data_IF_624604829887
#
_entry.id   IF_624604829887
#
_cell.length_a   1.000
_cell.length_b   1.000
_cell.length_c   1.000
_cell.angle_alpha   90.00
_cell.angle_beta   90.00
_cell.angle_gamma   90.00
#
_symmetry.space_group_name_H-M   'P 1'
#
loop_
_entity.id
_entity.type
_entity.pdbx_description
1 polymer ?
#
# COMPACT_ATOMS: atom_id res chain seq x y z
N UNK A 1 2.45 -17.96 23.48
CA UNK A 1 3.58 -17.98 22.83
C UNK A 1 4.12 -16.55 22.64
N UNK A 2 4.71 -16.12 23.89
CA UNK A 2 5.71 -15.33 24.09
C UNK A 2 7.35 -15.37 23.10
N UNK A 3 7.27 -14.55 22.07
CA UNK A 3 8.30 -14.87 21.12
C UNK A 3 9.63 -15.03 21.61
N UNK A 4 9.51 -17.35 21.72
CA UNK A 4 10.97 -17.57 21.78
C UNK A 4 11.13 -17.91 20.10
N UNK A 5 12.78 -18.27 19.52
CA UNK A 5 12.74 -18.80 18.57
C UNK A 5 12.74 -19.74 18.56
N UNK A 6 13.21 -20.93 17.89
CA UNK A 6 12.56 -22.52 17.88
C UNK A 6 13.77 -22.94 18.49
N UNK A 7 15.32 -22.47 18.44
CA UNK A 7 16.16 -23.05 19.23
C UNK A 7 16.06 -22.32 20.71
N UNK A 8 15.83 -21.28 21.17
CA UNK A 8 15.53 -20.90 22.56
C UNK A 8 14.55 -22.06 22.77
N UNK A 9 13.28 -22.65 22.44
CA UNK A 9 12.10 -22.96 22.87
C UNK A 9 12.82 -24.20 23.00
N UNK A 10 13.63 -24.90 22.27
CA UNK A 10 14.41 -26.96 22.58
C UNK A 10 15.42 -26.57 23.96
N UNK A 11 16.17 -25.29 23.76
CA UNK A 11 17.00 -25.34 24.96
C UNK A 11 16.26 -25.26 26.14
N UNK A 12 15.11 -24.19 26.17
CA UNK A 12 14.28 -23.99 27.60
C UNK A 12 13.45 -25.83 27.50
N UNK A 13 13.46 -26.66 26.51
CA UNK A 13 12.63 -28.09 27.23
C UNK A 13 13.84 -28.59 27.79
N UNK A 14 14.85 -29.09 27.00
CA UNK A 14 16.25 -29.49 27.40
C UNK A 14 16.48 -29.10 29.23
N UNK A 15 16.59 -27.98 29.93
CA UNK A 15 16.44 -27.42 30.56
C UNK A 15 15.30 -27.90 31.74
N UNK A 16 14.16 -27.80 31.07
CA UNK A 16 12.97 -28.27 31.73
C UNK A 16 13.51 -29.90 32.05
N UNK A 17 13.67 -31.08 31.41
CA UNK A 17 14.45 -32.15 31.28
C UNK A 17 15.47 -31.87 32.62
N UNK A 18 16.38 -31.10 32.32
CA UNK A 18 17.04 -31.25 33.45
C UNK A 18 16.78 -31.43 34.64
N UNK A 19 16.33 -30.35 34.61
CA UNK A 19 15.51 -29.56 36.01
C UNK A 19 14.56 -30.62 36.56
N UNK A 20 14.23 -31.57 35.83
CA UNK A 20 12.63 -32.82 36.31
C UNK A 20 11.43 -31.48 36.08
N UNK A 21 11.13 -30.73 35.78
CA UNK A 21 10.33 -29.65 35.93
C UNK A 21 9.39 -29.70 35.16
N UNK A 22 8.59 -31.32 34.63
CA UNK A 22 7.76 -31.50 33.44
C UNK A 22 7.45 -33.16 33.26
N UNK A 23 6.73 -33.40 32.73
CA UNK A 23 6.24 -35.16 31.93
C UNK A 23 7.27 -35.20 31.09
N UNK A 24 8.03 -36.28 31.56
CA UNK A 24 9.46 -36.65 30.28
C UNK A 24 8.94 -37.20 29.10
N UNK A 25 7.64 -37.80 29.08
CA UNK A 25 7.56 -38.17 27.86
C UNK A 25 6.84 -37.05 27.34
N UNK A 26 5.89 -35.73 27.90
CA UNK A 26 6.28 -35.31 26.87
C UNK A 26 6.76 -34.27 26.27
N UNK A 27 8.03 -33.98 27.11
CA UNK A 27 8.81 -32.99 27.13
C UNK A 27 10.10 -33.97 25.97
N UNK A 28 10.04 -34.92 25.77
CA UNK A 28 10.33 -35.83 24.77
C UNK A 28 9.78 -35.97 23.41
N UNK A 29 8.37 -35.84 23.33
CA UNK A 29 7.87 -35.40 22.35
C UNK A 29 7.72 -34.18 21.95
N UNK A 30 7.61 -33.59 22.56
CA UNK A 30 8.00 -31.52 22.05
C UNK A 30 9.51 -31.73 21.57
N UNK A 31 10.06 -32.28 22.28
CA UNK A 31 11.83 -32.42 21.47
C UNK A 31 12.22 -32.60 20.16
N UNK A 32 10.98 -34.09 19.96
CA UNK A 32 11.27 -34.96 18.36
C UNK A 32 10.55 -33.90 17.70
N UNK A 33 9.45 -33.10 17.83
CA UNK A 33 8.56 -32.41 17.25
C UNK A 33 9.55 -31.31 16.51
N UNK A 34 9.93 -30.40 17.65
CA UNK A 34 11.22 -29.55 17.37
C UNK A 34 12.55 -29.85 16.34
N UNK A 35 13.09 -31.09 16.85
CA UNK A 35 13.79 -31.28 15.99
C UNK A 35 13.57 -31.79 14.69
N UNK A 36 12.22 -32.43 14.15
CA UNK A 36 12.06 -32.91 12.94
C UNK A 36 11.59 -31.48 12.19
N UNK A 37 11.55 -30.66 12.68
CA UNK A 37 10.72 -29.67 11.57
C UNK A 37 9.39 -28.84 11.77
N UNK A 38 8.52 -29.31 12.97
CA UNK A 38 7.07 -29.17 12.88
C UNK A 38 6.72 -28.09 13.65
N UNK A 39 5.31 -27.87 13.37
CA UNK A 39 4.96 -27.03 14.16
C UNK A 39 4.73 -27.92 15.56
N UNK A 40 4.12 -27.72 16.83
CA UNK A 40 4.24 -27.66 17.78
C UNK A 40 2.43 -27.86 17.87
N UNK A 41 1.63 -28.76 18.37
CA UNK A 41 0.29 -28.71 18.71
C UNK A 41 -0.46 -27.93 19.63
N UNK A 42 -1.32 -27.28 19.76
CA UNK A 42 -1.69 -25.96 20.84
C UNK A 42 -1.43 -26.68 22.03
N UNK A 43 -2.07 -27.94 22.34
CA UNK A 43 -1.64 -28.62 23.74
C UNK A 43 -0.61 -28.33 24.50
N UNK A 44 0.76 -28.80 23.27
CA UNK A 44 1.84 -28.10 23.74
C UNK A 44 2.40 -26.82 23.92
N UNK A 45 1.82 -26.14 22.89
CA UNK A 45 2.05 -24.83 22.89
C UNK A 45 1.70 -23.93 23.93
N UNK A 46 0.37 -24.28 24.61
CA UNK A 46 -0.12 -24.28 26.00
C UNK A 46 0.51 -24.78 27.01
N UNK A 47 1.26 -26.48 26.85
CA UNK A 47 1.81 -26.44 27.70
C UNK A 47 3.29 -26.12 28.47
N UNK A 48 3.94 -25.97 27.25
CA UNK A 48 4.99 -24.60 27.33
C UNK A 48 5.09 -23.45 27.87
N UNK A 49 4.24 -22.75 27.47
CA UNK A 49 3.73 -20.91 27.85
C UNK A 49 3.35 -21.54 29.40
N UNK A 50 2.33 -22.30 30.11
CA UNK A 50 2.61 -22.33 31.13
C UNK A 50 3.30 -22.68 32.07
N UNK A 51 4.75 -23.53 31.94
CA UNK A 51 5.86 -23.58 32.26
C UNK A 51 6.78 -22.46 32.19
N UNK A 52 7.14 -22.02 31.09
CA UNK A 52 7.83 -20.93 31.36
C UNK A 52 6.98 -19.63 32.27
N UNK A 53 5.87 -19.50 32.15
CA UNK A 53 4.88 -18.84 33.11
C UNK A 53 5.55 -18.94 34.50
N UNK A 54 5.61 -20.51 34.72
CA UNK A 54 6.01 -20.66 36.03
C UNK A 54 7.69 -20.29 36.64
N UNK A 55 8.18 -20.74 35.42
CA UNK A 55 9.65 -20.21 35.74
C UNK A 55 10.09 -18.75 35.52
N UNK A 56 9.59 -18.08 35.34
CA UNK A 56 9.62 -16.32 35.29
C UNK A 56 9.36 -16.10 36.86
N UNK A 57 8.70 -16.59 37.16
CA UNK A 57 7.90 -16.26 38.89
C UNK A 57 6.52 -15.50 38.60
N UNK A 58 5.99 -15.34 37.34
CA UNK A 58 4.79 -14.92 37.35
C UNK A 58 3.66 -15.85 38.02
N UNK A 59 3.13 -15.48 39.31
CA UNK A 59 2.21 -16.23 40.17
C UNK A 59 1.25 -16.20 39.55
N UNK A 60 0.47 -16.77 39.23
CA UNK A 60 -1.15 -16.91 38.70
C UNK A 60 -1.82 -15.41 39.53
N UNK A 61 -2.18 -15.23 37.49
CA UNK A 61 -3.36 -13.80 37.41
C UNK A 61 -4.13 -14.38 38.69
N UNK A 62 -3.84 -12.81 40.15
CA UNK A 62 -5.46 -13.02 40.82
C UNK A 62 -6.14 -12.12 39.82
N UNK A 63 -6.82 -13.06 39.53
CA UNK A 63 -8.47 -12.97 39.18
C UNK A 63 -8.77 -11.35 40.56
N UNK A 64 -8.28 -10.41 39.92
CA UNK A 64 -9.26 -9.27 40.58
C UNK A 64 -10.61 -9.15 39.73
N UNK A 65 -11.81 -9.08 39.86
CA UNK A 65 -12.75 -9.14 39.60
C UNK A 65 -12.91 -7.69 38.62
N UNK A 66 -12.08 -7.32 37.56
CA UNK A 66 -12.49 -6.25 37.36
C UNK A 66 -13.63 -5.14 37.97
N UNK A 67 -13.60 -4.00 37.53
CA UNK A 67 -15.01 -3.32 37.86
C UNK A 67 -15.24 -3.30 36.13
N UNK A 68 -16.74 -3.51 35.62
CA UNK A 68 -16.89 -2.89 34.63
C UNK A 68 -16.56 -1.96 33.93
N UNK A 69 -16.68 -0.35 34.98
CA UNK A 69 -15.73 0.57 34.55
C UNK A 69 -14.80 0.49 34.56
N UNK A 70 -13.57 -0.18 34.85
CA UNK A 70 -12.43 -0.72 34.94
C UNK A 70 -11.75 -1.20 33.49
N UNK A 71 -13.00 -2.16 32.85
CA UNK A 71 -12.62 -2.80 31.88
C UNK A 71 -12.88 -1.49 30.46
N UNK A 72 -13.72 -0.85 30.56
CA UNK A 72 -14.38 -0.34 29.96
C UNK A 72 -13.46 0.98 29.97
N UNK A 73 -12.49 1.36 30.83
CA UNK A 73 -11.43 2.41 30.57
C UNK A 73 -10.03 2.30 30.18
N UNK A 74 -9.93 0.57 30.18
CA UNK A 74 -8.95 -0.09 30.10
C UNK A 74 -9.13 -0.45 28.26
N UNK A 75 -10.62 -0.52 27.79
CA UNK A 75 -11.04 -0.56 26.51
C UNK A 75 -9.99 1.16 25.24
N UNK A 76 -10.79 2.11 26.39
CA UNK A 76 -10.54 3.10 26.09
C UNK A 76 -8.70 3.74 25.99
N UNK A 77 -8.52 3.17 26.69
CA UNK A 77 -6.99 3.31 26.57
C UNK A 77 -5.73 3.00 25.97
N UNK A 78 -6.55 1.62 25.58
CA UNK A 78 -6.11 0.54 24.91
C UNK A 78 -6.44 0.92 23.15
N UNK A 79 -7.08 1.59 23.24
CA UNK A 79 -7.74 2.30 21.46
C UNK A 79 -8.59 0.96 20.86
N UNK A 80 -8.80 -0.08 21.74
CA UNK A 80 -9.99 -0.98 21.11
C UNK A 80 -11.50 -0.92 20.97
N UNK A 81 -11.91 0.30 20.11
CA UNK A 81 -13.28 0.22 19.68
C UNK A 81 -12.95 1.98 19.46
N UNK A 82 -14.22 2.40 19.63
CA UNK A 82 -14.83 3.96 19.38
C UNK A 82 -14.36 4.60 20.24
N UNK A 83 -13.22 5.27 20.31
CA UNK A 83 -13.52 5.57 21.51
C UNK A 83 -14.50 7.06 22.12
N UNK A 84 -14.67 7.52 21.33
CA UNK A 84 -15.84 8.58 21.65
C UNK A 84 -16.93 8.04 22.32
N UNK A 85 -17.46 6.70 21.84
CA UNK A 85 -18.86 5.85 22.34
C UNK A 85 -18.68 5.30 23.30
N UNK A 86 -17.41 4.64 23.39
CA UNK A 86 -16.66 4.36 24.98
C UNK A 86 -16.95 5.25 25.90
N UNK A 87 -16.17 6.53 25.77
CA UNK A 87 -16.44 7.43 26.47
C UNK A 87 -17.66 8.09 26.85
N UNK A 88 -18.87 7.95 26.17
CA UNK A 88 -19.98 8.56 26.53
C UNK A 88 -20.69 7.35 27.14
N UNK A 89 -20.38 5.82 26.74
CA UNK A 89 -20.72 4.89 27.53
C UNK A 89 -20.34 4.94 29.24
N UNK A 90 -18.80 5.23 29.13
CA UNK A 90 -18.02 5.54 30.70
C UNK A 90 -19.58 6.25 31.78
N UNK A 91 -19.45 7.33 30.93
CA UNK A 91 -20.16 8.68 31.46
C UNK A 91 -21.04 8.35 31.71
N UNK A 92 -22.42 7.51 30.70
CA UNK A 92 -23.36 7.18 31.29
C UNK A 92 -23.69 6.11 32.12
N UNK A 93 -22.67 5.20 32.27
CA UNK A 93 -22.52 4.35 33.44
C UNK A 93 -22.31 5.10 34.76
N UNK A 94 -21.37 5.83 34.99
CA UNK A 94 -21.03 6.77 35.98
C UNK A 94 -22.12 7.52 36.42
N UNK A 95 -22.85 8.23 35.60
CA UNK A 95 -24.37 8.94 35.91
C UNK A 95 -25.30 7.38 36.44
N UNK A 96 -25.44 6.57 36.26
CA UNK A 96 -26.32 5.00 36.70
C UNK A 96 -27.59 5.48 35.78
N UNK A 97 -26.97 5.97 34.17
CA UNK A 97 -28.17 5.78 33.40
C UNK A 97 -27.89 4.53 32.66
N UNK A 98 -29.12 3.91 32.10
CA UNK A 98 -29.90 2.66 31.43
C UNK A 98 -28.70 3.03 30.07
N UNK A 99 -28.15 2.23 29.62
CA UNK A 99 -27.16 2.49 28.22
C UNK A 99 -28.59 1.81 26.95
N UNK A 100 -28.42 2.70 26.11
CA UNK A 100 -29.07 2.02 24.93
C UNK A 100 -29.03 0.99 23.88
N UNK A 101 -30.07 -0.10 23.75
CA UNK A 101 -29.66 -1.57 22.87
C UNK A 101 -28.31 -1.57 22.15
N UNK A 102 -28.25 -0.58 21.54
CA UNK A 102 -27.17 -0.75 20.34
C UNK A 102 -25.79 -0.31 21.23
N UNK A 103 -25.40 -0.05 22.09
CA UNK A 103 -24.38 0.57 23.00
C UNK A 103 -24.34 -0.64 24.25
N UNK A 104 -24.91 -1.64 24.58
CA UNK A 104 -25.04 -2.44 25.38
C UNK A 104 -24.28 -3.66 24.32
N UNK A 105 -24.82 -3.96 23.34
CA UNK A 105 -24.09 -4.98 22.61
C UNK A 105 -22.73 -4.28 22.39
N UNK A 106 -22.67 -3.30 21.86
CA UNK A 106 -21.59 -2.93 21.83
C UNK A 106 -20.18 -3.08 22.75
N UNK A 107 -20.58 -2.83 23.77
CA UNK A 107 -19.94 -2.73 24.81
C UNK A 107 -19.84 -5.16 25.17
N UNK A 108 -20.60 -5.45 25.05
CA UNK A 108 -20.66 -7.08 25.42
C UNK A 108 -19.66 -7.66 24.33
N UNK A 109 -19.96 -6.91 22.92
CA UNK A 109 -18.87 -7.48 21.78
C UNK A 109 -17.77 -7.21 21.94
N UNK A 110 -17.25 -5.89 22.56
CA UNK A 110 -15.46 -5.64 23.10
C UNK A 110 -15.40 -6.41 24.40
N UNK A 111 -16.31 -6.31 25.34
CA UNK A 111 -15.79 -7.14 26.41
C UNK A 111 -15.53 -8.95 26.29
N UNK A 112 -16.57 -9.29 25.48
CA UNK A 112 -16.53 -10.79 25.03
C UNK A 112 -17.32 -11.83 26.34
N UNK A 113 -18.56 -10.40 27.18
CA UNK A 113 -19.12 -11.02 28.42
C UNK A 113 -20.27 -10.41 28.29
N UNK A 114 -21.41 -11.09 28.82
CA UNK A 114 -22.80 -10.46 29.04
C UNK A 114 -22.49 -9.42 30.53
N UNK A 115 -23.12 -8.59 30.39
CA UNK A 115 -22.68 -7.57 31.40
C UNK A 115 -24.36 -7.56 32.09
N UNK A 116 -23.80 -7.58 33.15
CA UNK A 116 -25.22 -7.93 34.68
C UNK A 116 -25.56 -6.42 34.86
N UNK A 117 -26.58 -5.45 34.73
CA UNK A 117 -26.55 -4.18 34.90
C UNK A 117 -27.05 -4.24 36.15
N UNK A 118 -27.93 -4.74 37.12
CA UNK A 118 -28.37 -4.72 37.94
C UNK A 118 -27.42 -4.50 39.25
N UNK A 119 -26.50 -5.39 39.08
CA UNK A 119 -25.36 -5.05 40.31
C UNK A 119 -24.79 -3.62 40.56
N UNK A 120 -24.59 -3.30 39.24
CA UNK A 120 -24.25 -1.91 39.76
C UNK A 120 -24.80 -0.76 39.85
N UNK A 121 -26.28 -0.68 40.25
CA UNK A 121 -27.24 -0.05 40.92
C UNK A 121 -27.19 -0.09 42.71
N UNK A 122 -27.23 -1.00 43.01
CA UNK A 122 -26.75 -1.29 44.27
C UNK A 122 -25.59 -0.83 44.98
N UNK A 123 -24.98 -0.73 44.23
CA UNK A 123 -23.68 -0.19 44.91
C UNK A 123 -23.19 1.26 45.19
N UNK A 124 -24.01 1.95 44.61
CA UNK A 124 -24.23 3.94 44.55
C UNK A 124 -25.41 3.86 46.00
N UNK A 125 -26.42 3.32 45.66
CA UNK A 125 -27.09 3.22 46.59
C UNK A 125 -26.78 3.52 48.20
N UNK A 126 -25.76 2.44 48.21
CA UNK A 126 -25.09 2.00 49.54
C UNK A 126 -24.33 3.14 50.06
N UNK A 127 -23.49 3.65 49.12
CA UNK A 127 -22.81 5.16 49.08
C UNK A 127 -23.12 5.73 50.05
N UNK A 128 -24.04 6.18 49.30
CA UNK A 128 -24.87 7.30 49.45
C UNK A 128 -24.93 7.38 50.96
N UNK A 129 -25.95 6.38 51.29
CA UNK A 129 -26.85 6.57 52.51
C UNK A 129 -25.50 6.23 53.52
N UNK A 130 -24.26 5.73 53.69
CA UNK A 130 -23.28 5.73 54.49
C UNK A 130 -22.69 7.29 54.65
N UNK A 131 -22.75 8.31 53.61
CA UNK A 131 -21.75 9.36 53.55
C UNK A 131 -23.35 10.18 54.16
N UNK A 132 -24.36 10.06 53.90
CA UNK A 132 -25.90 11.06 54.95
C UNK A 132 -25.48 10.37 56.36
N UNK A 133 -25.17 9.07 56.62
CA UNK A 133 -25.20 8.66 58.09
C UNK A 133 -24.13 9.36 59.18
N UNK A 134 -22.71 9.36 58.23
CA UNK A 134 -21.94 10.09 58.79
C UNK A 134 -21.99 11.46 59.08
N UNK A 135 -22.75 11.98 58.18
CA UNK A 135 -23.08 13.79 58.33
C UNK A 135 -23.78 13.95 59.62
N UNK A 136 -25.05 12.81 59.90
CA UNK A 136 -25.95 13.19 60.55
C UNK A 136 -25.29 13.03 61.96
N UNK A 137 -24.19 11.96 61.89
CA UNK A 137 -23.13 11.72 63.15
C UNK A 137 -22.65 12.51 63.81
N UNK A 138 -21.75 13.86 62.76
CA UNK A 138 -20.98 14.69 62.90
C UNK A 138 -21.76 15.69 63.39
N UNK A 139 -22.80 15.79 62.99
CA UNK A 139 -23.47 17.06 63.55
C UNK A 139 -24.18 16.92 64.88
N UNK A 140 -24.45 15.83 65.13
CA UNK A 140 -24.83 15.63 66.68
C UNK A 140 -23.68 15.75 67.62
N UNK A 141 -22.38 15.41 67.18
CA UNK A 141 -21.26 15.27 67.52
C UNK A 141 -21.13 17.27 68.07
N UNK A 142 -21.26 17.71 67.01
CA UNK A 142 -21.13 18.96 66.86
C UNK A 142 -21.93 19.91 67.87
N UNK A 143 -23.07 19.41 68.17
CA UNK A 143 -23.89 20.15 69.19
C UNK A 143 -23.53 19.55 70.59
N UNK A 144 -22.80 18.61 70.29
CA UNK A 144 -22.70 18.14 72.09
C UNK A 144 -21.56 19.00 72.31
N UNK A 145 -20.39 19.37 71.42
CA UNK A 145 -19.77 19.88 71.90
C UNK A 145 -19.89 21.28 72.22
N UNK A 146 -20.68 21.93 71.39
CA UNK A 146 -21.26 23.43 71.95
C UNK A 146 -22.25 23.59 73.16
N UNK A 147 -22.56 22.44 73.51
CA UNK A 147 -23.28 22.24 74.88
C UNK A 147 -22.35 22.07 76.26
N UNK A 148 -21.39 21.47 75.76
CA UNK A 148 -20.48 21.20 76.73
C UNK A 148 -19.48 22.58 76.95
N UNK A 149 -18.89 23.01 75.84
CA UNK A 149 -18.75 24.55 75.75
C UNK A 149 -19.52 25.85 76.61
N UNK A 150 -20.78 25.63 76.48
CA UNK A 150 -21.68 26.31 77.31
C UNK A 150 -21.76 26.23 78.61
N UNK A 151 -21.63 24.75 79.14
CA UNK A 151 -21.40 24.34 80.27
C UNK A 151 -19.98 25.24 81.23
N UNK A 152 -18.87 24.38 80.21
CA UNK A 152 -17.74 25.06 80.80
C UNK A 152 -17.57 26.47 81.02
N UNK A 153 -18.32 27.22 80.41
CA UNK A 153 -18.17 28.51 80.39
C UNK A 153 -19.04 29.33 81.50
N UNK A 154 -19.92 28.83 81.77
CA UNK A 154 -20.77 28.63 82.94
C UNK A 154 -20.37 28.56 84.28
N UNK A 155 -20.01 27.42 84.06
CA UNK A 155 -18.92 27.01 85.60
C UNK A 155 -17.69 27.69 85.64
N UNK A 156 -16.83 28.44 84.78
CA UNK A 156 -15.74 29.11 84.87
C UNK A 156 -16.37 30.70 85.00
N UNK A 157 -16.74 31.13 85.05
CA UNK A 157 -18.18 32.40 85.31
C UNK A 157 -18.15 32.10 86.82
N UNK A 158 -18.89 31.18 87.67
CA UNK A 158 -19.03 30.62 89.02
C UNK A 158 -17.81 30.97 89.80
N UNK A 159 -16.13 30.22 89.47
CA UNK A 159 -15.31 30.27 89.62
C UNK A 159 -14.54 31.74 89.63
N UNK A 160 -15.08 32.52 88.68
CA UNK A 160 -14.15 33.97 88.68
C UNK A 160 -15.14 35.19 89.63
N UNK A 161 -16.53 34.79 90.39
CA UNK A 161 -17.71 35.22 91.17
C UNK A 161 -16.95 35.45 92.64
N UNK A 162 -16.15 34.35 93.14
CA UNK A 162 -16.09 33.93 94.32
C UNK A 162 -14.52 34.71 94.87
N UNK A 163 -13.76 35.24 93.99
CA UNK A 163 -12.42 35.50 94.66
C UNK A 163 -12.71 38.08 94.89
N UNK A 164 -13.68 37.75 95.75
CA UNK A 164 -13.58 38.98 96.38
C UNK A 164 -14.32 39.45 97.47
N UNK A 165 -13.90 38.68 98.72
CA UNK A 165 -13.95 39.12 99.96
C UNK A 165 -13.20 38.75 101.26
N UNK A 166 -12.52 38.73 102.19
CA UNK A 166 -11.98 40.02 103.30
C UNK A 166 -11.12 39.82 103.81
N UNK A 167 -9.75 40.43 103.48
CA UNK A 167 -8.71 40.53 104.17
C UNK A 167 -8.74 41.71 105.63
N UNK A 168 -9.27 41.09 106.82
CA UNK A 168 -9.27 41.58 108.00
C UNK A 168 -8.55 40.99 108.89
N UNK A 169 -7.47 41.64 109.82
CA UNK A 169 -7.03 40.98 110.85
C UNK A 169 -7.99 41.09 112.53
N UNK A 170 -8.51 39.66 113.12
CA UNK A 170 -9.28 39.99 113.64
C UNK A 170 -8.58 40.29 115.47
N UNK A 171 -9.31 41.92 115.49
CA UNK A 171 -8.69 42.07 117.25
C UNK A 171 -9.92 41.13 118.14
N UNK A 172 -9.25 40.77 119.14
CA UNK A 172 -9.96 39.66 119.98
C UNK A 172 -8.74 38.47 120.24
N UNK A 173 -7.70 38.34 120.85
CA UNK A 173 -6.90 37.74 121.38
C UNK A 173 -7.04 37.56 123.00
N UNK A 174 -8.42 36.96 123.41
CA UNK A 174 -8.30 36.83 125.01
C UNK A 174 -8.44 35.04 125.15
N UNK A 175 -7.35 34.81 125.91
CA UNK A 175 -7.26 33.54 126.57
C UNK A 175 -7.83 32.64 126.80
N UNK A 176 -8.52 32.48 126.55
CA UNK A 176 -9.63 30.97 126.93
C UNK A 176 -9.08 29.94 126.09
N UNK A 177 -8.53 29.18 127.38
CA UNK A 177 -8.04 27.54 126.92
C UNK A 177 -9.03 26.89 125.91
N UNK A 178 -8.99 26.59 124.87
CA UNK A 178 -10.34 25.84 124.17
C UNK A 178 -10.31 24.49 124.41
N UNK A 179 -11.31 24.06 125.43
CA UNK A 179 -11.72 22.54 125.48
C UNK A 179 -10.80 21.69 124.39
N UNK A 180 -10.57 20.76 125.32
CA UNK A 180 -9.38 19.15 124.33
C UNK A 180 -10.47 19.09 122.85
N UNK A 181 -11.85 19.19 123.65
CA UNK A 181 -12.68 18.71 122.34
C UNK A 181 -13.19 20.25 120.97
N UNK A 182 -12.41 20.84 121.13
CA UNK A 182 -12.51 21.74 120.03
C UNK A 182 -11.28 21.79 119.36
N UNK A 183 -10.30 21.52 120.06
CA UNK A 183 -8.68 21.49 119.37
C UNK A 183 -8.56 19.89 118.35
N UNK A 184 -9.65 19.20 119.09
CA UNK A 184 -10.02 17.64 118.32
C UNK A 184 -10.63 17.54 117.23
N UNK A 185 -11.44 18.89 117.26
CA UNK A 185 -12.64 19.05 115.86
C UNK A 185 -11.96 20.05 115.13
N UNK A 186 -11.35 20.89 115.74
CA UNK A 186 -10.10 21.64 114.65
C UNK A 186 -9.70 20.85 113.89
N UNK A 187 -8.78 20.06 114.42
CA UNK A 187 -7.81 19.03 114.08
C UNK A 187 -8.29 18.00 112.60
N UNK A 188 -9.49 17.68 112.79
CA UNK A 188 -10.12 16.47 112.37
C UNK A 188 -11.04 17.24 110.85
N UNK A 189 -11.09 18.68 111.19
CA UNK A 189 -11.17 19.27 110.07
C UNK A 189 -10.04 20.04 109.13
N UNK A 190 -9.22 20.23 109.60
CA UNK A 190 -7.72 20.59 109.25
C UNK A 190 -7.19 19.05 108.64
N UNK A 191 -7.05 18.27 108.85
CA UNK A 191 -7.06 16.89 108.10
C UNK A 191 -7.94 16.34 106.85
N UNK A 192 -9.17 16.86 107.02
CA UNK A 192 -10.23 16.65 105.83
C UNK A 192 -10.12 17.74 104.80
N UNK A 193 -9.59 18.83 105.32
CA UNK A 193 -8.55 20.00 103.65
C UNK A 193 -7.64 19.12 103.72
N UNK A 194 -6.78 18.58 104.58
CA UNK A 194 -5.62 18.11 103.77
C UNK A 194 -5.62 17.16 102.89
N UNK A 195 -7.03 16.08 103.24
CA UNK A 195 -7.60 14.83 102.32
C UNK A 195 -7.86 15.37 101.19
N UNK A 196 -8.55 16.87 101.18
CA UNK A 196 -9.09 17.32 100.13
C UNK A 196 -8.31 17.92 99.22
N UNK A 197 -7.19 18.52 99.78
CA UNK A 197 -6.01 19.12 99.01
C UNK A 197 -5.25 18.15 98.45
N UNK A 198 -5.36 16.92 99.24
CA UNK A 198 -4.58 15.76 98.26
C UNK A 198 -5.19 15.30 97.33
N UNK A 199 -6.26 15.08 97.31
CA UNK A 199 -7.20 14.82 96.12
C UNK A 199 -7.37 15.48 95.35
N UNK A 200 -6.97 16.49 95.01
CA UNK A 200 -7.09 18.35 94.46
C UNK A 200 -5.64 18.05 93.70
N UNK A 201 -4.69 17.72 94.29
CA UNK A 201 -3.34 17.69 93.61
C UNK A 201 -3.44 16.24 93.33
N UNK A 202 -3.88 15.05 93.57
CA UNK A 202 -3.96 14.18 92.82
C UNK A 202 -4.49 14.44 90.98
N UNK A 203 -5.72 15.03 90.87
CA UNK A 203 -6.39 15.62 90.05
C UNK A 203 -5.54 16.13 89.17
N UNK A 204 -4.97 17.23 89.46
CA UNK A 204 -4.33 17.96 88.45
C UNK A 204 -2.99 17.39 88.14
N UNK A 205 -2.35 16.37 88.11
CA UNK A 205 -1.29 15.74 88.28
C UNK A 205 -1.80 14.64 87.23
N UNK A 206 -3.10 14.12 87.49
CA UNK A 206 -3.66 13.25 86.18
C UNK A 206 -3.97 14.32 84.86
N UNK A 207 -4.09 15.74 85.08
CA UNK A 207 -4.42 16.42 84.12
C UNK A 207 -3.01 16.99 83.45
N UNK A 208 -2.61 16.87 83.59
CA UNK A 208 -0.96 17.96 83.78
C UNK A 208 -0.59 16.20 82.61
N UNK A 209 -0.88 15.11 82.84
CA UNK A 209 0.01 13.95 82.56
C UNK A 209 -0.92 13.73 81.23
N UNK A 210 -2.32 14.18 81.23
CA UNK A 210 -3.15 14.19 79.78
C UNK A 210 -2.74 14.92 78.81
N UNK A 211 -2.62 16.01 79.65
CA UNK A 211 -2.15 17.41 78.93
C UNK A 211 -0.61 17.42 77.97
N UNK A 212 0.25 16.44 79.26
CA UNK A 212 1.57 16.08 78.28
C UNK A 212 1.49 14.92 77.20
N UNK A 213 0.26 14.07 77.27
CA UNK A 213 0.23 13.43 76.32
C UNK A 213 -0.24 13.89 74.83
N UNK A 214 -1.71 14.91 75.07
CA UNK A 214 -1.87 15.60 73.81
C UNK A 214 -1.00 16.36 72.97
N UNK A 215 0.27 17.12 73.85
CA UNK A 215 1.45 17.50 73.35
C UNK A 215 2.17 16.70 72.36
N UNK A 216 2.46 15.71 73.05
CA UNK A 216 3.47 14.47 72.65
C UNK A 216 2.61 14.48 70.62
N UNK A 217 1.24 13.76 71.13
CA UNK A 217 0.51 13.36 70.32
C UNK A 217 -0.03 14.77 68.76
N UNK A 218 0.11 15.79 69.62
CA UNK A 218 0.35 17.07 68.63
C UNK A 218 1.32 17.13 67.85
N UNK A 219 2.45 16.55 68.40
CA UNK A 219 3.83 16.82 68.03
C UNK A 219 3.95 15.96 66.87
N UNK A 220 3.59 14.64 67.47
CA UNK A 220 3.27 13.52 65.83
C UNK A 220 2.80 13.89 64.99
N UNK A 221 1.39 14.32 65.11
CA UNK A 221 0.79 14.45 64.06
C UNK A 221 1.55 15.79 62.97
N UNK A 222 1.95 17.01 63.69
CA UNK A 222 2.63 17.74 62.80
C UNK A 222 3.75 17.20 62.21
N UNK A 223 4.24 16.46 62.58
CA UNK A 223 5.45 15.68 61.90
C UNK A 223 4.86 14.83 60.65
N UNK A 224 3.52 13.93 60.38
CA UNK A 224 3.08 13.41 60.44
C UNK A 224 2.64 14.23 58.71
N UNK A 225 2.05 14.93 58.94
CA UNK A 225 1.39 16.33 58.15
C UNK A 225 2.56 17.39 57.40
N UNK A 226 3.64 17.19 57.78
CA UNK A 226 4.79 17.51 57.01
C UNK A 226 5.30 16.51 56.50
N UNK A 227 5.52 15.58 56.48
CA UNK A 227 5.81 14.36 55.71
C UNK A 227 5.44 14.15 54.78
N UNK A 228 3.46 14.54 54.77
CA UNK A 228 2.61 13.45 53.99
C UNK A 228 2.80 15.05 52.74
N UNK A 229 2.72 15.97 53.67
CA UNK A 229 2.80 17.69 52.68
C UNK A 229 4.19 17.44 51.67
N UNK A 230 5.15 17.23 52.29
CA UNK A 230 6.40 16.81 51.71
C UNK A 230 6.06 16.00 50.23
N UNK A 231 5.54 14.64 50.47
CA UNK A 231 5.11 13.41 49.71
C UNK A 231 4.57 13.89 48.70
N UNK A 232 3.20 14.57 48.72
CA UNK A 232 2.43 15.07 48.11
C UNK A 232 3.17 16.31 47.04
N UNK A 233 4.03 17.24 47.71
CA UNK A 233 4.38 18.53 46.71
C UNK A 233 5.89 17.36 45.58
N UNK A 234 6.38 16.12 46.39
CA UNK A 234 7.11 15.71 45.24
C UNK A 234 6.44 15.21 44.24
N UNK A 235 5.25 14.64 44.56
CA UNK A 235 4.37 13.93 43.13
C UNK A 235 3.64 14.88 42.58
N UNK A 236 3.51 16.10 43.05
CA UNK A 236 3.40 17.10 42.10
C UNK A 236 4.12 17.71 40.71
N UNK A 237 5.35 17.58 41.37
CA UNK A 237 6.33 17.80 40.91
C UNK A 237 6.95 17.29 39.86
N UNK A 238 6.60 15.78 40.08
CA UNK A 238 7.01 14.35 39.14
C UNK A 238 5.75 14.56 38.13
N UNK A 239 4.48 14.71 38.64
CA UNK A 239 3.74 15.09 37.57
C UNK A 239 3.48 16.11 36.52
N UNK A 240 3.87 17.27 37.03
CA UNK A 240 4.37 18.64 36.36
C UNK A 240 5.01 17.92 35.17
N UNK A 241 6.34 17.67 35.47
CA UNK A 241 7.62 16.99 34.66
C UNK A 241 6.55 16.15 33.68
N UNK A 242 6.11 15.40 33.75
CA UNK A 242 5.74 14.55 33.01
C UNK A 242 4.47 14.97 31.97
N UNK A 243 3.99 15.86 32.85
CA UNK A 243 3.22 17.01 31.74
C UNK A 243 3.55 17.82 30.48
N UNK A 244 4.78 18.49 31.06
CA UNK A 244 5.71 19.18 29.94
C UNK A 244 6.14 18.33 29.26
N UNK A 245 6.59 17.06 29.58
CA UNK A 245 6.94 15.98 28.12
C UNK A 245 6.29 15.63 27.38
N UNK A 246 4.95 15.30 27.68
CA UNK A 246 3.75 14.96 27.10
C UNK A 246 3.37 16.11 25.78
N UNK A 247 3.57 17.23 26.65
CA UNK A 247 3.00 18.63 25.95
C UNK A 247 4.17 18.72 24.72
N UNK A 248 5.61 18.81 25.23
CA UNK A 248 6.79 18.61 24.10
C UNK A 248 6.61 17.36 23.20
N UNK A 249 6.05 16.39 23.16
CA UNK A 249 5.47 15.11 22.58
C UNK A 249 4.44 15.80 21.40
N UNK A 250 3.09 16.26 22.06
CA UNK A 250 2.33 16.79 21.55
C UNK A 250 2.85 17.82 20.19
N UNK A 251 3.57 18.59 20.80
CA UNK A 251 4.17 19.67 19.59
C UNK A 251 4.82 19.27 18.52
N UNK A 252 5.49 18.38 18.94
CA UNK A 252 6.58 17.32 17.82
C UNK A 252 5.26 16.77 16.89
N UNK A 253 4.67 16.10 17.49
CA UNK A 253 3.39 15.19 16.52
C UNK A 253 2.65 16.20 15.82
N UNK A 254 2.40 17.00 16.48
CA UNK A 254 1.69 18.80 15.25
C UNK A 254 2.38 19.35 14.38
N UNK A 255 3.87 18.65 15.22
CA UNK A 255 4.63 19.82 13.21
C UNK A 255 4.89 18.56 12.50
N UNK A 256 4.92 17.52 13.18
CA UNK A 256 5.43 15.82 12.18
C UNK A 256 3.49 16.08 11.26
N UNK A 257 2.57 16.18 11.52
CA UNK A 257 1.06 16.26 10.78
C UNK A 257 1.18 17.02 9.91
N UNK A 258 1.81 18.33 10.25
CA UNK A 258 1.64 19.80 9.30
C UNK A 258 2.64 19.42 8.22
N UNK A 259 4.12 18.84 8.52
CA UNK A 259 4.76 18.23 7.09
C UNK A 259 4.43 17.61 6.54
N UNK A 260 3.99 16.32 6.90
CA UNK A 260 3.10 15.43 6.17
C UNK A 260 1.86 15.71 5.15
N UNK A 261 1.38 16.74 5.98
CA UNK A 261 0.16 17.77 4.78
C UNK A 261 0.89 18.22 3.49
N UNK A 262 1.85 18.47 3.80
CA UNK A 262 2.50 19.33 2.92
C UNK A 262 2.89 18.39 1.94
N UNK A 263 3.58 17.41 2.86
CA UNK A 263 4.15 16.16 1.45
C UNK A 263 3.40 15.50 0.78
N UNK A 264 1.76 15.39 1.56
CA UNK A 264 0.58 15.30 0.51
C UNK A 264 0.33 16.42 -0.87
N UNK A 265 0.20 16.88 -0.31
CA UNK A 265 -0.05 18.20 -1.32
C UNK A 265 1.03 18.11 -2.47
N UNK A 266 2.31 18.31 -1.99
CA UNK A 266 3.63 17.78 -3.33
C UNK A 266 3.20 16.60 -3.66
N UNK A 267 3.06 15.50 -3.32
CA UNK A 267 2.72 14.35 -3.69
C UNK A 267 1.19 13.99 -5.22
N UNK A 268 0.46 14.82 -4.62
CA UNK A 268 -0.75 15.35 -5.64
C UNK A 268 -0.66 16.02 -6.90
N UNK A 269 0.34 17.37 -6.51
CA UNK A 269 0.97 17.75 -7.60
C UNK A 269 1.55 17.07 -8.75
N UNK A 270 2.73 16.52 -7.69
CA UNK A 270 3.46 15.52 -8.91
C UNK A 270 2.60 14.56 -9.59
N UNK A 271 1.60 13.35 -8.58
CA UNK A 271 0.69 13.02 -9.70
C UNK A 271 -0.17 13.54 -11.04
N UNK A 272 -0.21 14.23 -10.79
CA UNK A 272 -1.56 15.42 -11.43
C UNK A 272 -0.41 15.73 -12.72
N UNK A 273 1.07 15.71 -12.55
CA UNK A 273 1.87 16.12 -13.63
C UNK A 273 1.85 14.61 -14.51
N UNK A 274 2.24 13.74 -13.37
CA UNK A 274 2.61 12.82 -13.71
C UNK A 274 1.84 12.18 -15.09
N UNK A 275 0.15 12.29 -14.37
CA UNK A 275 -0.95 11.30 -15.39
C UNK A 275 -1.12 12.53 -16.76
N UNK A 276 -0.94 13.88 -16.59
CA UNK A 276 -0.69 14.43 -17.79
C UNK A 276 0.57 14.49 -19.02
N UNK A 277 1.50 14.04 -18.24
CA UNK A 277 2.86 13.34 -18.91
C UNK A 277 2.81 12.19 -19.88
N UNK A 278 1.74 11.19 -19.08
CA UNK A 278 1.33 10.21 -19.11
C UNK A 278 0.46 9.97 -20.76
N UNK A 279 -0.34 11.07 -20.75
CA UNK A 279 -1.74 11.52 -21.35
C UNK A 279 -0.96 12.20 -23.23
N UNK A 280 -0.14 12.72 -22.51
CA UNK A 280 1.01 13.55 -23.71
C UNK A 280 1.38 12.74 -24.89
N UNK A 281 2.35 12.01 -23.60
CA UNK A 281 3.23 10.66 -24.39
C UNK A 281 2.18 9.73 -24.98
N UNK A 282 0.90 9.55 -24.65
CA UNK A 282 0.53 8.57 -25.28
C UNK A 282 -0.55 9.37 -26.38
N UNK A 283 -0.41 10.43 -26.25
CA UNK A 283 -0.98 10.89 -27.89
C UNK A 283 0.14 11.14 -28.68
N UNK A 284 1.07 11.48 -28.51
CA UNK A 284 2.27 11.54 -28.87
C UNK A 284 2.60 9.91 -29.99
N UNK A 285 2.61 9.05 -29.23
CA UNK A 285 2.94 7.59 -29.53
C UNK A 285 1.74 7.34 -30.55
N UNK A 286 0.50 7.62 -30.66
CA UNK A 286 -0.38 7.20 -31.43
C UNK A 286 -0.42 8.11 -32.84
N UNK A 287 0.23 9.22 -32.60
CA UNK A 287 0.38 10.26 -33.51
C UNK A 287 1.25 9.56 -34.84
N UNK A 288 2.83 9.40 -33.99
CA UNK A 288 4.04 8.38 -34.52
C UNK A 288 3.50 6.97 -35.15
N UNK A 289 2.82 6.28 -34.61
CA UNK A 289 2.19 5.00 -34.89
C UNK A 289 1.18 5.18 -36.37
N UNK A 290 0.37 6.17 -36.22
CA UNK A 290 -0.17 6.46 -37.51
C UNK A 290 0.91 7.40 -38.24
N UNK A 291 1.86 7.63 -38.52
CA UNK A 291 2.43 8.09 -39.29
C UNK A 291 2.90 6.86 -40.16
N UNK A 292 3.42 5.71 -38.87
CA UNK A 292 4.46 4.97 -39.32
C UNK A 292 3.64 3.77 -40.53
N UNK A 293 2.25 3.62 -39.91
CA UNK A 293 1.24 3.09 -40.54
C UNK A 293 1.22 3.90 -42.29
N UNK A 294 0.93 4.90 -42.34
CA UNK A 294 0.70 5.54 -43.66
C UNK A 294 2.15 5.58 -44.55
N UNK A 295 3.74 5.58 -43.89
CA UNK A 295 4.88 5.79 -44.38
C UNK A 295 4.80 3.93 -44.87
N UNK A 296 4.31 3.11 -44.00
CA UNK A 296 4.51 1.63 -44.51
C UNK A 296 3.33 1.23 -46.04
N UNK A 297 1.92 1.91 -45.61
CA UNK A 297 1.12 1.60 -46.62
C UNK A 297 1.82 2.32 -48.30
N UNK A 298 2.75 3.45 -48.07
CA UNK A 298 3.42 4.15 -48.83
C UNK A 298 4.10 3.10 -50.12
N UNK A 299 5.11 2.73 -48.72
CA UNK A 299 6.16 1.52 -49.12
C UNK A 299 5.70 0.47 -49.97
N UNK A 300 4.57 -0.05 -49.66
CA UNK A 300 3.92 -1.42 -50.06
C UNK A 300 3.51 -0.49 -51.62
N UNK A 301 2.77 -0.04 -51.71
CA UNK A 301 2.80 0.77 -53.26
C UNK A 301 3.99 0.96 -54.03
N UNK A 302 4.61 1.71 -53.67
CA UNK A 302 6.20 1.73 -54.47
C UNK A 302 7.11 0.55 -54.41
N UNK A 303 7.05 -0.66 -53.61
CA UNK A 303 7.00 -2.07 -54.10
C UNK A 303 6.23 -2.90 -55.42
N UNK A 304 4.61 -2.30 -55.12
CA UNK A 304 4.01 -2.99 -56.01
C UNK A 304 4.54 -2.27 -57.77
N UNK A 305 4.19 -1.01 -57.19
CA UNK A 305 4.94 -0.01 -58.69
C UNK A 305 5.92 -0.36 -59.00
N UNK A 306 7.25 -1.01 -58.54
CA UNK A 306 8.45 -1.36 -58.85
C UNK A 306 8.35 -2.76 -59.66
N UNK A 307 7.81 -3.63 -58.96
CA UNK A 307 7.38 -5.19 -59.29
C UNK A 307 6.52 -4.84 -60.75
N UNK A 308 5.38 -4.20 -61.16
CA UNK A 308 5.29 -3.59 -62.41
C UNK A 308 6.19 -2.73 -63.02
N UNK A 309 7.08 -2.33 -62.99
CA UNK A 309 8.19 -1.87 -63.85
C UNK A 309 9.15 -2.72 -64.29
N UNK A 310 9.28 -3.59 -63.47
CA UNK A 310 9.97 -5.10 -63.54
C UNK A 310 9.40 -6.27 -64.26
N UNK A 311 7.96 -6.49 -64.47
CA UNK A 311 7.17 -6.97 -65.56
C UNK A 311 7.46 -6.37 -66.60
N UNK A 312 7.53 -5.18 -66.86
CA UNK A 312 7.11 -4.34 -68.21
C UNK A 312 8.28 -4.01 -68.51
N UNK A 313 9.77 -4.11 -68.29
CA UNK A 313 10.98 -4.04 -68.37
C UNK A 313 11.38 -5.29 -69.37
N UNK A 314 10.79 -6.69 -68.90
CA UNK A 314 11.34 -8.26 -69.05
C UNK A 314 10.01 -8.65 -70.48
N UNK A 315 9.26 -7.55 -70.66
CA UNK A 315 7.91 -7.76 -71.33
C UNK A 315 8.71 -7.31 -72.76
N UNK A 316 9.16 -5.74 -72.46
CA UNK A 316 10.25 -4.74 -73.79
C UNK A 316 11.01 -5.33 -74.03
N UNK A 317 12.13 -6.05 -72.85
CA UNK A 317 13.25 -7.08 -73.51
C UNK A 317 12.55 -8.34 -74.41
N UNK A 318 11.84 -8.89 -74.13
CA UNK A 318 10.99 -9.96 -74.97
C UNK A 318 10.66 -9.55 -76.64
N UNK A 319 9.77 -8.17 -76.55
CA UNK A 319 9.37 -7.89 -77.59
C UNK A 319 10.76 -6.82 -78.62
N UNK A 320 11.96 -6.39 -78.11
CA UNK A 320 13.31 -6.38 -78.83
C UNK A 320 14.30 -7.66 -79.20
N UNK A 321 13.95 -8.22 -78.74
CA UNK A 321 14.46 -10.10 -79.19
C UNK A 321 13.65 -10.52 -80.38
N UNK A 322 12.17 -10.36 -80.18
CA UNK A 322 11.65 -10.79 -81.07
C UNK A 322 11.52 -10.09 -82.60
N UNK A 323 11.35 -8.50 -81.95
CA UNK A 323 11.49 -7.51 -83.53
C UNK A 323 12.72 -7.79 -83.96
N UNK A 324 14.21 -8.09 -83.57
CA UNK A 324 15.53 -8.15 -84.13
C UNK A 324 15.35 -9.30 -84.56
N UNK A 325 15.12 -10.54 -84.11
CA UNK A 325 14.90 -11.53 -85.21
C UNK A 325 13.80 -11.63 -86.22
N UNK A 326 12.69 -10.95 -86.29
CA UNK A 326 12.28 -10.72 -87.39
C UNK A 326 12.73 -9.68 -88.73
N UNK A 327 13.73 -8.58 -87.95
CA UNK A 327 14.75 -7.37 -88.66
C UNK A 327 15.64 -8.77 -89.35
N UNK A 328 16.00 -9.76 -89.03
CA UNK A 328 17.11 -10.44 -89.54
C UNK A 328 16.24 -11.46 -90.61
N UNK A 329 15.32 -11.89 -90.09
CA UNK A 329 14.70 -12.77 -91.14
C UNK A 329 14.36 -12.20 -92.52
N UNK A 330 13.63 -10.78 -92.30
CA UNK A 330 13.51 -9.99 -93.43
C UNK A 330 14.90 -9.55 -94.45
N UNK A 331 15.84 -10.09 -93.67
CA UNK A 331 17.04 -9.11 -94.65
C UNK A 331 17.73 -10.30 -94.93
N UNK A 332 17.20 -11.64 -94.36
CA UNK A 332 17.83 -13.00 -94.91
C UNK A 332 16.52 -12.79 -96.32
N UNK A 333 15.98 -12.74 -96.38
CA UNK A 333 14.72 -12.50 -97.58
C UNK A 333 15.01 -11.44 -98.33
N UNK A 334 15.11 -10.74 -98.18
CA UNK A 334 15.75 -9.84 -99.32
C UNK A 334 16.74 -10.05 -100.11
N UNK A 335 18.15 -10.60 -99.07
CA UNK A 335 19.26 -11.09 -99.43
C UNK A 335 19.02 -12.07 -100.53
N UNK A 336 18.19 -13.00 -100.45
CA UNK A 336 17.71 -14.51 -101.28
C UNK A 336 16.99 -13.85 -102.47
N UNK A 337 15.93 -12.54 -102.21
CA UNK A 337 15.32 -11.79 -103.55
C UNK A 337 16.39 -11.24 -104.11
N UNK A 338 17.16 -10.80 -103.51
CA UNK A 338 18.65 -10.03 -104.46
C UNK A 338 19.43 -10.83 -105.35
N UNK A 339 19.43 -12.54 -104.51
CA UNK A 339 20.38 -13.11 -105.46
C UNK A 339 19.25 -14.00 -106.38
N UNK A 340 18.09 -14.41 -106.34
CA UNK A 340 17.09 -14.50 -107.29
C UNK A 340 17.18 -13.53 -108.46
N UNK A 341 17.39 -11.65 -108.18
CA UNK A 341 17.57 -10.99 -109.08
C UNK A 341 18.89 -10.62 -109.66
N UNK A 342 19.34 -11.37 -109.62
CA UNK A 342 20.70 -11.38 -109.95
C UNK A 342 21.08 -12.38 -110.70
N UNK A 343 20.20 -13.66 -110.67
CA UNK A 343 20.21 -14.91 -111.32
C UNK A 343 19.20 -14.61 -112.46
N UNK A 344 17.94 -13.89 -112.07
CA UNK A 344 17.38 -13.51 -113.23
C UNK A 344 18.06 -12.66 -114.15
N UNK A 345 18.82 -11.62 -113.74
CA UNK A 345 19.46 -10.49 -114.58
C UNK A 345 20.78 -11.43 -115.51
N UNK A 346 21.14 -12.12 -115.35
CA UNK A 346 22.07 -13.22 -115.77
C UNK A 346 21.55 -13.93 -117.22
N UNK A 347 19.98 -14.06 -116.37
CA UNK A 347 19.23 -15.51 -117.83
C UNK A 347 18.91 -14.53 -118.66
N UNK A 348 18.43 -12.75 -118.65
CA UNK A 348 18.29 -11.96 -118.94
C UNK A 348 19.54 -11.56 -120.12
N UNK A 349 20.92 -11.45 -119.47
CA UNK A 349 21.89 -11.14 -120.75
C UNK A 349 21.91 -12.72 -121.27
N UNK A 350 21.80 -13.77 -121.05
CA UNK A 350 21.84 -14.90 -121.99
C UNK A 350 21.13 -14.81 -123.21
N UNK A 351 19.59 -14.61 -122.45
CA UNK A 351 18.44 -14.29 -123.61
C UNK A 351 19.17 -13.62 -124.52
N UNK A 352 19.45 -11.85 -124.21
CA UNK A 352 20.06 -10.97 -125.35
C UNK A 352 21.27 -11.82 -125.81
N UNK A 353 21.61 -12.13 -125.26
CA UNK A 353 22.97 -12.99 -126.34
C UNK A 353 22.15 -14.06 -127.45
N UNK A 354 21.74 -14.76 -126.92
CA UNK A 354 20.69 -15.59 -128.03
C UNK A 354 19.90 -14.76 -129.10
N UNK A 355 19.58 -13.44 -128.68
CA UNK A 355 18.63 -12.74 -129.26
C UNK A 355 19.82 -12.34 -130.82
N UNK A 356 20.61 -11.57 -130.24
CA UNK A 356 21.80 -11.30 -131.04
C UNK A 356 21.94 -12.60 -131.87
N UNK A 357 22.30 -13.33 -131.13
CA UNK A 357 22.95 -14.83 -132.31
C UNK A 357 21.58 -15.00 -133.51
N UNK A 358 20.25 -15.12 -132.96
CA UNK A 358 19.21 -15.14 -133.72
C UNK A 358 19.12 -14.24 -135.08
N UNK A 359 19.11 -13.24 -134.59
CA UNK A 359 19.24 -11.73 -135.57
C UNK A 359 20.79 -12.18 -136.62
N UNK A 360 21.40 -12.03 -135.96
CA UNK A 360 22.68 -12.46 -136.90
C UNK A 360 22.32 -13.78 -137.58
N UNK A 361 21.66 -14.84 -137.00
CA UNK A 361 21.82 -15.88 -138.25
C UNK A 361 20.60 -15.62 -139.01
N UNK A 362 19.61 -14.73 -139.02
CA UNK A 362 18.45 -13.95 -139.57
C UNK A 362 19.18 -13.29 -141.11
N UNK A 363 19.82 -12.85 -140.52
CA UNK A 363 20.70 -11.92 -141.68
C UNK A 363 21.82 -12.68 -142.43
N UNK A 364 22.10 -13.47 -141.81
CA UNK A 364 22.99 -14.67 -142.92
C UNK A 364 21.99 -15.61 -143.55
N UNK A 365 20.78 -15.89 -143.15
CA UNK A 365 19.94 -16.39 -144.01
C UNK A 365 19.03 -15.52 -145.46
N UNK A 366 19.12 -14.62 -145.07
CA UNK A 366 18.69 -13.04 -146.38
C UNK A 366 19.40 -13.02 -147.23
N UNK A 367 20.74 -13.09 -146.54
CA UNK A 367 22.38 -12.73 -147.72
C UNK A 367 22.22 -14.05 -148.29
N UNK A 368 21.93 -15.51 -147.57
CA UNK A 368 21.47 -17.15 -148.14
C UNK A 368 20.40 -16.66 -149.50
N UNK A 369 19.48 -16.55 -148.92
CA UNK A 369 18.28 -16.23 -149.62
C UNK A 369 18.33 -15.20 -150.72
N UNK A 370 19.43 -14.01 -150.77
CA UNK A 370 19.61 -13.50 -151.92
C UNK A 370 20.70 -13.70 -153.29
N UNK A 371 21.68 -14.45 -152.36
CA UNK A 371 22.66 -15.36 -153.28
C UNK A 371 21.52 -16.69 -153.72
N UNK A 372 20.86 -17.43 -153.47
CA UNK A 372 20.38 -18.48 -154.19
C UNK A 372 19.24 -17.68 -155.10
N UNK A 373 18.53 -16.67 -154.40
CA UNK A 373 17.56 -15.72 -156.39
C UNK A 373 18.92 -15.26 -156.82
N UNK A 374 20.18 -14.74 -156.87
CA UNK A 374 21.00 -14.41 -158.04
C UNK A 374 21.35 -15.69 -158.75
N UNK A 375 21.62 -17.11 -157.98
CA UNK A 375 21.82 -17.79 -158.89
C UNK A 375 20.38 -18.37 -159.58
N UNK A 376 19.06 -18.64 -158.68
CA UNK A 376 17.99 -18.63 -160.06
C UNK A 376 17.71 -17.76 -160.92
N UNK A 377 18.17 -16.50 -160.67
CA UNK A 377 18.15 -15.41 -162.25
C UNK A 377 19.27 -15.71 -163.13
N UNK A 378 20.27 -16.46 -162.50
CA UNK A 378 21.64 -16.74 -163.09
C UNK A 378 21.22 -17.75 -164.11
N UNK A 379 20.07 -18.93 -163.52
CA UNK A 379 19.57 -20.29 -163.95
C UNK A 379 18.66 -19.63 -164.97
N UNK A 380 17.46 -18.47 -164.69
CA UNK A 380 16.48 -18.02 -165.62
C UNK A 380 17.25 -17.56 -166.77
N UNK A 381 18.60 -17.02 -166.81
CA UNK A 381 19.21 -16.09 -168.01
C UNK A 381 19.77 -17.77 -169.09
N UNK A 382 19.52 -18.82 -168.54
CA UNK A 382 20.22 -20.22 -169.18
C UNK A 382 18.82 -20.63 -169.77
N UNK A 383 17.86 -20.72 -169.41
CA UNK A 383 16.42 -20.96 -169.83
C UNK A 383 16.23 -20.83 -171.40
N UNK A 384 16.18 -19.84 -172.33
CA UNK A 384 16.81 -19.01 -173.74
C UNK A 384 17.27 -20.34 -174.74
N UNK A 385 18.57 -20.96 -174.06
CA UNK A 385 19.38 -21.49 -174.46
C UNK A 385 19.02 -23.47 -174.59
N UNK A 386 17.83 -23.75 -173.30
CA UNK A 386 17.76 -24.75 -173.70
C UNK A 386 16.49 -25.05 -174.58
N UNK A 387 15.72 -24.10 -174.91
CA UNK A 387 14.40 -23.55 -175.75
C UNK A 387 14.73 -23.73 -177.29
N UNK A 388 16.35 -23.42 -177.61
CA UNK A 388 16.91 -23.74 -179.01
C UNK A 388 17.40 -25.03 -179.55
N UNK A 389 17.86 -26.11 -178.01
CA UNK A 389 18.24 -27.42 -178.56
C UNK A 389 17.06 -28.30 -178.72
N UNK A 390 15.58 -27.62 -178.33
CA UNK A 390 14.61 -28.84 -178.42
C UNK A 390 14.23 -28.45 -180.12
N UNK A 391 14.29 -26.96 -180.90
CA UNK A 391 13.98 -26.61 -181.66
C UNK A 391 14.76 -27.30 -182.70
N UNK A 392 16.14 -27.39 -182.73
CA UNK A 392 17.21 -28.37 -183.37
C UNK A 392 16.80 -29.69 -183.20
N UNK A 393 16.49 -30.44 -182.49
CA UNK A 393 15.87 -31.71 -182.33
C UNK A 393 15.12 -32.63 -183.38
N UNK A 394 13.81 -31.31 -183.51
CA UNK A 394 12.66 -31.89 -184.55
C UNK A 394 13.01 -31.37 -185.82
N UNK A 395 14.55 -30.95 -186.05
CA UNK A 395 14.68 -30.89 -187.88
C UNK A 395 15.08 -32.31 -187.89
N UNK A 396 16.20 -32.75 -187.27
CA UNK A 396 16.91 -34.11 -187.47
C UNK A 396 16.38 -35.26 -187.58
N UNK A 397 14.78 -35.19 -186.73
CA UNK A 397 13.92 -36.00 -186.68
C UNK A 397 13.12 -36.18 -188.36
N UNK A 398 12.94 -35.13 -189.36
CA UNK A 398 12.73 -35.21 -190.23
C UNK A 398 13.62 -35.94 -191.63
N UNK A 399 15.05 -35.79 -191.26
CA UNK A 399 15.71 -36.21 -192.40
C UNK A 399 16.57 -37.30 -192.41
N UNK A 400 15.84 -38.44 -190.97
CA UNK A 400 16.02 -39.88 -191.48
C UNK A 400 14.75 -40.86 -190.54
N UNK A 401 13.79 -40.85 -191.41
CA UNK A 401 12.82 -41.78 -191.80
C UNK A 401 11.56 -41.65 -192.68
#
# INVERSE_FOLDING_TARGET
MVNLTREETKAFVEKLMVLGRGDPGRLNHILIVLTEGRELYNSDKTYLDEKFSQEIGLQKKIEVEENTLDKIQKLITSGIGDTGRLQFILESLKQGKTLYRSDRQYLESKLGQTVNYEKLKEQKSTSDSLVDTLRIEVLSANQKIANLESIISKNVGELQASHKSHNTLPRGWQAQAPSLEQIERDLASEQDKINHKKTESEKIQIEQSKLTQIILDREEFEKQVKAEKHHLQSQIEQERQKIKEQNELVDQIRAQELELEQAKKQRDVITAQLQQEQFEIASQADNERRKLVEQARAAKKLEEEKAQLESIRLENQKIIKETKAQELALEEQLEQEKAKLESQASILKSIQSYEKYIVDSKQKQIKLTEQINEHKQKIQLIDPKISQIKSDKAILDMLFS
#
